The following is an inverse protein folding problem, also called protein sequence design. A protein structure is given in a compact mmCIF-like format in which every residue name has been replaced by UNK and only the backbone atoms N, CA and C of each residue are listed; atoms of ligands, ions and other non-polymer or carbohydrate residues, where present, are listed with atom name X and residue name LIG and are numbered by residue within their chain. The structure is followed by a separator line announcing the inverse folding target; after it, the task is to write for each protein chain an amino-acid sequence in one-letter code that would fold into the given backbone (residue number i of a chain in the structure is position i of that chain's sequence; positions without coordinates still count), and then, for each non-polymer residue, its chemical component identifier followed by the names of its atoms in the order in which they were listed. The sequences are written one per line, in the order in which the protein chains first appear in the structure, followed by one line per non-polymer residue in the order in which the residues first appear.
data_IF_941057028348
#
_entry.id   IF_941057028348
#
_cell.length_a   1.000
_cell.length_b   1.000
_cell.length_c   1.000
_cell.angle_alpha   90.00
_cell.angle_beta   90.00
_cell.angle_gamma   90.00
#
_symmetry.space_group_name_H-M   'P 1'
#
loop_
_entity.id
_entity.type
_entity.pdbx_description
1 polymer ?
#
# COMPACT_ATOMS: atom_id res chain seq x y z
N UNK A 1 6.13 -11.32 13.12
CA UNK A 1 7.65 -10.61 12.19
C UNK A 1 7.06 -10.43 11.05
N UNK A 2 6.48 -11.63 10.60
CA UNK A 2 6.28 -12.38 9.31
C UNK A 2 5.49 -11.57 8.51
N UNK A 3 4.54 -11.21 9.00
CA UNK A 3 3.25 -10.92 8.37
C UNK A 3 3.52 -9.36 8.05
N UNK A 4 4.30 -8.60 9.27
CA UNK A 4 4.51 -7.54 8.76
C UNK A 4 5.49 -6.99 7.33
N UNK A 5 6.58 -7.93 7.38
CA UNK A 5 7.15 -8.16 6.55
C UNK A 5 6.27 -8.14 4.89
N UNK A 6 5.12 -8.98 4.84
CA UNK A 6 4.79 -9.14 4.15
C UNK A 6 3.51 -7.79 3.40
N UNK A 7 3.57 -7.00 4.91
CA UNK A 7 2.65 -5.99 4.60
C UNK A 7 3.01 -5.04 3.82
N UNK A 8 4.72 -4.53 4.61
CA UNK A 8 5.88 -3.88 3.58
C UNK A 8 5.94 -4.09 2.47
N UNK A 9 6.15 -5.19 2.50
CA UNK A 9 6.84 -5.62 0.78
C UNK A 9 5.83 -5.71 -0.13
N UNK A 10 4.28 -5.90 0.15
CA UNK A 10 3.16 -5.59 -0.67
C UNK A 10 3.05 -4.14 -1.07
N UNK A 11 3.04 -3.19 0.23
CA UNK A 11 2.67 -1.87 0.06
C UNK A 11 4.00 -0.96 -0.98
N UNK A 12 5.41 -2.01 -0.85
CA UNK A 12 6.11 -1.31 -1.89
C UNK A 12 6.27 -1.65 -3.47
N UNK A 13 5.58 -2.74 -3.28
CA UNK A 13 5.43 -3.42 -5.14
C UNK A 13 4.19 -2.77 -5.58
N UNK A 14 3.13 -2.38 -4.46
CA UNK A 14 1.74 -1.49 -5.25
C UNK A 14 2.74 -0.17 -5.26
N UNK A 15 3.45 0.41 -4.63
CA UNK A 15 3.78 1.64 -4.88
C UNK A 15 5.00 1.94 -6.08
N UNK A 16 5.55 0.58 -6.70
CA UNK A 16 6.10 0.90 -7.45
C UNK A 16 5.07 0.66 -9.13
N UNK A 17 4.46 0.03 -9.30
CA UNK A 17 2.99 -0.24 -9.91
C UNK A 17 2.41 1.31 -10.05
N UNK A 18 2.08 1.68 -9.07
CA UNK A 18 1.61 3.03 -8.94
C UNK A 18 2.49 4.40 -10.33
N UNK A 19 3.78 4.59 -9.59
CA UNK A 19 5.14 4.94 -10.10
C UNK A 19 4.81 4.53 -12.13
N UNK A 20 5.12 3.38 -11.97
CA UNK A 20 5.22 3.29 -13.70
C UNK A 20 4.08 3.38 -14.46
N UNK A 21 2.47 3.24 -13.52
CA UNK A 21 1.68 3.85 -14.09
C UNK A 21 1.45 5.25 -14.52
N UNK A 22 2.11 6.08 -12.95
CA UNK A 22 2.00 7.77 -13.12
C UNK A 22 3.00 8.19 -14.15
N UNK A 23 4.27 7.38 -14.74
CA UNK A 23 5.44 7.65 -15.57
C UNK A 23 4.93 7.64 -17.08
N UNK A 24 3.84 7.34 -17.15
CA UNK A 24 3.23 6.76 -18.52
C UNK A 24 2.35 8.28 -19.14
N UNK A 25 2.58 9.46 -19.97
CA UNK A 25 1.96 10.43 -20.32
C UNK A 25 0.87 9.96 -21.31
N UNK A 26 -0.30 8.88 -20.76
CA UNK A 26 -1.28 8.49 -21.92
C UNK A 26 -2.06 9.23 -20.55
N UNK A 27 -3.48 10.30 -20.93
CA UNK A 27 -4.83 10.55 -20.46
C UNK A 27 -5.90 9.64 -20.80
N UNK A 28 -5.68 8.70 -19.96
CA UNK A 28 -6.82 7.14 -20.16
C UNK A 28 -7.33 7.34 -19.22
N UNK A 29 -9.18 7.66 -18.81
CA UNK A 29 -9.84 7.74 -17.90
C UNK A 29 -9.41 6.40 -17.04
N UNK A 30 -9.79 5.46 -17.48
CA UNK A 30 -9.15 3.79 -17.02
C UNK A 30 -7.93 4.18 -16.43
N UNK A 31 -6.63 4.44 -16.50
CA UNK A 31 -5.75 4.74 -15.93
C UNK A 31 -6.15 5.46 -14.50
N UNK A 32 -7.04 6.90 -14.51
CA UNK A 32 -6.98 7.37 -13.12
C UNK A 32 -7.95 6.30 -12.26
N UNK A 33 -9.07 5.56 -12.70
CA UNK A 33 -9.48 4.33 -11.83
C UNK A 33 -9.00 3.07 -10.97
N UNK A 34 -7.55 2.86 -11.87
CA UNK A 34 -6.90 1.86 -11.76
C UNK A 34 -5.67 2.57 -10.03
N UNK A 35 -5.51 3.52 -10.80
CA UNK A 35 -4.61 4.86 -10.01
C UNK A 35 -5.49 4.85 -8.52
N UNK A 36 -6.57 5.19 -8.91
CA UNK A 36 -7.24 5.33 -7.59
C UNK A 36 -7.55 3.72 -6.87
N UNK A 37 -7.37 2.63 -7.14
CA UNK A 37 -7.57 1.47 -6.37
C UNK A 37 -6.06 0.85 -5.99
N UNK A 38 -5.04 1.34 -6.76
CA UNK A 38 -4.11 1.43 -6.41
C UNK A 38 -3.84 2.15 -4.86
N UNK A 39 -4.17 3.59 -5.16
CA UNK A 39 -3.64 4.12 -3.81
C UNK A 39 -4.79 3.67 -2.47
N UNK A 40 -6.09 3.55 -2.77
CA UNK A 40 -6.65 2.58 -2.04
C UNK A 40 -6.21 1.68 -0.69
N UNK A 41 -5.97 0.96 -2.28
CA UNK A 41 -4.68 -0.40 -1.47
C UNK A 41 -4.00 -0.28 -0.82
N UNK A 42 -2.89 0.80 -1.14
CA UNK A 42 -1.56 1.18 -0.27
C UNK A 42 -2.36 1.87 1.06
N UNK A 43 -3.03 2.31 1.35
CA UNK A 43 -3.75 3.29 2.32
C UNK A 43 -4.64 2.12 3.22
N UNK A 44 -4.92 0.68 3.29
CA UNK A 44 -5.06 -0.54 3.80
C UNK A 44 -4.56 -0.71 4.35
N UNK A 45 -3.19 -1.48 3.79
CA UNK A 45 -2.22 -1.39 3.96
C UNK A 45 -1.20 -0.95 5.07
N UNK A 46 -1.21 0.71 5.07
CA UNK A 46 -0.38 1.62 5.96
C UNK A 46 -1.68 1.09 7.29
N UNK A 47 -2.58 1.48 7.34
CA UNK A 47 -3.57 1.03 8.42
C UNK A 47 -3.43 -0.43 9.03
N UNK A 48 -2.84 -1.46 8.05
CA UNK A 48 -2.98 -2.97 8.55
C UNK A 48 -1.71 -2.94 9.39
N UNK A 49 -0.40 -2.15 9.11
CA UNK A 49 0.91 -2.09 9.38
C UNK A 49 0.69 -1.37 10.80
N UNK A 50 0.22 -0.15 10.95
CA UNK A 50 -0.24 0.62 11.94
C UNK A 50 -1.12 -0.08 13.20
N UNK A 51 -2.06 -0.90 12.68
CA UNK A 51 -2.80 -1.62 13.61
C UNK A 51 -2.00 -2.52 14.30
N UNK A 52 -1.03 -3.28 13.83
CA UNK A 52 -0.20 -4.41 14.04
C UNK A 52 1.59 -3.94 14.70
N UNK A 53 1.39 -2.88 14.53
CA UNK A 53 2.65 -1.93 15.67
C UNK A 53 1.47 -1.67 16.96
N UNK A 54 0.60 -1.19 17.09
CA UNK A 54 -0.24 -0.92 17.83
C UNK A 54 -0.44 -2.35 18.91
N UNK A 55 -0.90 -3.03 18.04
CA UNK A 55 -1.25 -4.44 18.55
C UNK A 55 0.14 -5.12 19.28
N UNK A 56 1.45 -4.60 18.82
CA UNK A 56 2.63 -5.43 19.12
C UNK A 56 2.72 -4.54 20.63
N UNK A 57 2.78 -3.36 20.40
CA UNK A 57 2.93 -2.24 21.74
C UNK A 57 2.44 -2.33 22.82
N UNK A 58 0.90 -3.27 22.74
CA UNK A 58 -0.11 -3.21 23.77
C UNK A 58 -0.15 -4.87 24.56
N UNK A 59 0.79 -5.56 23.67
CA UNK A 59 1.66 -6.88 24.61
C UNK A 59 2.45 -7.11 25.05
N UNK A 60 3.16 -5.84 25.39
CA UNK A 60 4.89 -5.79 26.00
C UNK A 60 4.55 -5.15 27.63
N UNK A 61 2.97 -4.24 27.62
CA UNK A 61 2.39 -3.40 28.74
C UNK A 61 1.60 -5.31 29.49
#
# INVERSE_FOLDING_TARGET
MADLNQFIRSKDRLKEILYCINAKEDDDEKKDSYIAMLEMSIKKLDHKIEEFNTKQLKSYD
#
